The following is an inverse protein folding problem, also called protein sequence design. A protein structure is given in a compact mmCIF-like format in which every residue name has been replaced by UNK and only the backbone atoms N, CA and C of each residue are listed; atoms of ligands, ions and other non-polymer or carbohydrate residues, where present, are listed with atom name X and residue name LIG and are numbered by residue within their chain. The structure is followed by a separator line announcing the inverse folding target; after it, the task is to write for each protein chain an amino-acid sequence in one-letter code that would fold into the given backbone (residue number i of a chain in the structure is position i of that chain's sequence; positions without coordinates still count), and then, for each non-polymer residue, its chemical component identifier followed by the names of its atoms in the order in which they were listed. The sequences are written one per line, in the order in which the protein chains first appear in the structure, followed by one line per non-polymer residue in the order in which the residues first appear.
data_IF_524195023848
#
_entry.id   IF_524195023848
#
_cell.length_a   1.000
_cell.length_b   1.000
_cell.length_c   1.000
_cell.angle_alpha   90.00
_cell.angle_beta   90.00
_cell.angle_gamma   90.00
#
_symmetry.space_group_name_H-M   'P 1'
#
loop_
_entity.id
_entity.type
_entity.pdbx_description
1 polymer ?
#
# COMPACT_ATOMS: atom_id res chain seq x y z
N UNK A 1 -0.49 -3.82 -47.96
CA UNK A 1 -0.18 -2.05 -47.02
C UNK A 1 -1.89 -2.53 -46.13
N UNK A 2 -1.62 -2.72 -44.37
CA UNK A 2 -2.74 -2.43 -43.80
C UNK A 2 -1.66 -1.49 -42.68
N UNK A 3 -3.17 0.02 -42.12
CA UNK A 3 -2.51 0.61 -41.58
C UNK A 3 -3.45 0.15 -40.07
N UNK A 4 -2.33 -0.49 -39.20
CA UNK A 4 -2.83 -0.34 -37.61
C UNK A 4 -2.72 0.67 -37.46
N UNK A 5 -4.43 1.29 -36.96
CA UNK A 5 -4.65 2.15 -36.09
C UNK A 5 -4.11 2.02 -34.50
N UNK A 6 -3.45 2.90 -34.25
CA UNK A 6 -3.52 3.58 -32.89
C UNK A 6 -4.59 4.05 -32.06
N UNK A 7 -5.68 3.27 -31.25
CA UNK A 7 -6.45 3.96 -30.38
C UNK A 7 -5.07 5.12 -29.60
N UNK A 8 -6.34 6.17 -29.58
CA UNK A 8 -5.35 7.12 -28.79
C UNK A 8 -5.62 6.88 -26.97
N UNK A 9 -4.78 7.25 -26.18
CA UNK A 9 -5.02 7.14 -24.92
C UNK A 9 -6.36 7.53 -24.45
N UNK A 10 -7.24 6.94 -23.90
CA UNK A 10 -8.52 7.36 -23.34
C UNK A 10 -8.14 8.16 -21.61
N UNK A 11 -8.21 9.51 -21.76
CA UNK A 11 -8.12 10.86 -21.13
C UNK A 11 -8.58 9.96 -19.96
N UNK A 12 -8.15 9.47 -19.04
CA UNK A 12 -8.85 9.34 -17.67
C UNK A 12 -9.28 10.44 -17.25
N UNK A 13 -10.51 11.14 -17.29
CA UNK A 13 -11.21 12.31 -15.95
C UNK A 13 -10.65 12.47 -14.92
N UNK A 14 -10.43 13.73 -14.68
CA UNK A 14 -10.22 13.79 -12.93
C UNK A 14 -11.13 13.29 -11.91
N UNK A 15 -10.26 12.26 -11.16
CA UNK A 15 -11.26 11.15 -10.02
C UNK A 15 -11.71 12.67 -9.04
N UNK A 16 -13.25 12.34 -9.10
CA UNK A 16 -13.48 13.44 -8.29
C UNK A 16 -13.24 13.18 -7.20
N UNK A 17 -12.32 14.09 -6.49
CA UNK A 17 -12.03 13.88 -5.24
C UNK A 17 -13.69 14.17 -4.22
N UNK A 18 -13.94 12.79 -3.57
CA UNK A 18 -14.67 12.61 -2.40
C UNK A 18 -14.41 13.26 -1.25
N UNK A 19 -14.79 14.11 -0.70
CA UNK A 19 -13.89 13.99 0.48
C UNK A 19 -14.24 13.36 1.92
N UNK A 20 -13.84 12.75 2.21
CA UNK A 20 -13.83 12.12 3.06
C UNK A 20 -13.18 12.16 4.85
N UNK A 21 -15.27 12.72 5.08
CA UNK A 21 -14.76 13.45 6.39
C UNK A 21 -14.35 12.76 7.84
N UNK A 22 -14.55 11.42 7.42
CA UNK A 22 -13.39 10.65 8.76
C UNK A 22 -12.75 9.42 8.75
N UNK A 23 -11.75 8.66 8.88
CA UNK A 23 -11.51 7.80 8.76
C UNK A 23 -11.31 6.56 10.10
N UNK A 24 -11.93 5.42 10.34
CA UNK A 24 -11.22 4.57 11.00
C UNK A 24 -9.49 4.59 10.88
N UNK A 25 -9.43 4.30 11.78
CA UNK A 25 -7.72 3.39 11.41
C UNK A 25 -7.77 2.12 11.66
N UNK A 26 -7.33 1.17 10.60
CA UNK A 26 -7.44 -0.24 10.65
C UNK A 26 -6.00 -1.10 10.86
N UNK A 27 -4.74 -0.41 10.59
CA UNK A 27 -3.35 -0.29 10.63
C UNK A 27 -2.86 0.08 9.62
N UNK A 28 -1.28 -0.56 9.36
CA UNK A 28 -0.09 -0.53 8.92
C UNK A 28 0.09 -1.49 8.13
N UNK A 29 0.11 -1.33 6.30
CA UNK A 29 0.53 -2.61 5.78
C UNK A 29 1.82 -2.02 5.38
N UNK A 30 2.94 -2.99 5.16
CA UNK A 30 4.34 -2.68 4.46
C UNK A 30 4.08 -3.06 3.07
N UNK A 31 4.19 -1.64 2.21
CA UNK A 31 4.39 -1.36 0.81
C UNK A 31 5.70 -1.29 0.36
N UNK A 32 6.43 -1.25 -0.71
CA UNK A 32 7.49 -1.37 -1.09
C UNK A 32 7.12 -0.91 -2.93
N UNK A 33 8.03 -0.24 -3.14
CA UNK A 33 7.72 0.67 -4.74
C UNK A 33 8.81 -0.21 -5.37
N UNK A 34 8.16 -0.73 -7.05
CA UNK A 34 9.25 -1.02 -7.91
C UNK A 34 8.57 -0.36 -8.99
N UNK A 35 9.32 -0.04 -10.57
CA UNK A 35 8.96 0.49 -11.61
C UNK A 35 7.24 0.48 -12.37
N UNK A 36 6.69 1.43 -11.52
CA UNK A 36 5.31 1.66 -11.78
C UNK A 36 4.10 0.91 -10.91
N UNK A 37 5.01 -0.24 -10.07
CA UNK A 37 3.79 -0.91 -9.35
C UNK A 37 4.18 -1.27 -7.44
N UNK A 38 2.78 -1.30 -6.66
CA UNK A 38 3.19 -1.53 -5.39
C UNK A 38 3.31 -2.84 -5.34
N UNK A 39 3.77 -3.06 -4.19
CA UNK A 39 4.00 -4.59 -3.66
C UNK A 39 3.41 -4.89 -2.09
N UNK A 40 2.76 -5.63 -1.57
CA UNK A 40 3.12 -5.56 -0.30
C UNK A 40 3.78 -6.74 -0.27
N UNK A 41 4.30 -6.60 1.45
CA UNK A 41 5.37 -7.87 2.04
C UNK A 41 4.80 -9.26 2.27
N UNK A 42 2.97 -9.24 1.93
CA UNK A 42 2.41 -9.99 1.63
C UNK A 42 2.55 -11.08 0.20
N UNK A 43 2.71 -10.15 -0.43
CA UNK A 43 2.89 -10.77 -2.04
C UNK A 43 4.49 -11.47 -2.41
N UNK A 44 5.44 -11.28 -1.58
CA UNK A 44 6.56 -11.71 -1.74
C UNK A 44 6.88 -12.50 -0.36
N UNK A 45 6.39 -13.87 -0.99
CA UNK A 45 6.63 -14.98 -0.03
C UNK A 45 8.18 -14.87 0.85
N UNK A 46 7.21 -14.94 2.13
CA UNK A 46 8.72 -14.89 3.54
C UNK A 46 9.00 -14.00 4.15
N UNK A 47 8.82 -12.84 3.56
CA UNK A 47 9.09 -11.64 3.86
C UNK A 47 8.57 -11.06 5.26
N UNK A 48 7.47 -11.67 5.47
CA UNK A 48 6.31 -11.27 6.95
C UNK A 48 7.06 -12.56 7.96
N UNK A 49 7.34 -13.41 7.78
CA UNK A 49 8.13 -14.44 8.62
C UNK A 49 9.29 -14.26 8.78
N UNK A 50 10.75 -12.74 7.87
CA UNK A 50 11.66 -12.51 7.41
C UNK A 50 11.75 -11.46 8.92
N UNK A 51 10.40 -10.77 8.68
CA UNK A 51 10.52 -9.31 9.54
C UNK A 51 10.59 -9.94 10.98
N UNK A 52 9.32 -10.67 11.24
CA UNK A 52 9.41 -11.63 12.49
C UNK A 52 10.51 -11.75 13.01
N UNK A 53 11.57 -12.60 12.49
CA UNK A 53 12.60 -12.84 12.71
C UNK A 53 13.18 -11.95 13.39
N UNK A 54 13.32 -10.87 12.45
CA UNK A 54 14.64 -10.07 12.62
C UNK A 54 14.04 -9.02 13.95
N UNK A 55 12.74 -8.31 13.74
CA UNK A 55 12.56 -7.48 14.23
C UNK A 55 11.23 -7.67 15.51
N UNK A 56 10.80 -8.95 15.48
CA UNK A 56 9.68 -9.41 16.56
C UNK A 56 8.39 -8.26 16.24
N UNK A 57 8.13 -7.89 14.88
CA UNK A 57 6.97 -7.19 14.73
C UNK A 57 6.18 -8.17 13.95
N UNK A 58 4.95 -8.24 14.42
CA UNK A 58 4.37 -9.44 13.78
C UNK A 58 2.83 -8.80 13.38
N UNK A 59 2.65 -8.93 12.12
CA UNK A 59 0.84 -8.65 12.03
C UNK A 59 -0.19 -8.86 12.51
N UNK A 60 -1.01 -8.29 12.70
CA UNK A 60 -2.47 -8.17 13.62
C UNK A 60 -3.27 -9.41 12.96
N UNK A 61 -4.73 -9.70 13.73
CA UNK A 61 -5.55 -10.59 13.39
C UNK A 61 -6.17 -10.13 11.73
N UNK A 62 -5.79 -8.90 11.35
CA UNK A 62 -6.02 -8.48 9.95
C UNK A 62 -5.20 -8.77 8.99
N UNK A 63 -3.73 -8.94 9.01
CA UNK A 63 -2.24 -8.73 8.93
C UNK A 63 -2.04 -7.26 8.74
N UNK A 64 -2.17 -7.05 9.25
CA UNK A 64 -2.14 -5.27 9.80
C UNK A 64 -1.19 -5.31 10.57
N UNK A 65 0.43 -4.10 10.97
CA UNK A 65 0.94 -4.15 11.55
C UNK A 65 -0.08 -2.96 12.50
N UNK A 66 -0.20 -2.95 13.96
CA UNK A 66 -1.17 -1.66 15.09
C UNK A 66 -0.65 -1.23 15.45
N UNK A 67 0.99 -1.51 15.79
CA UNK A 67 1.43 -0.23 16.39
C UNK A 67 2.22 0.64 15.70
N UNK A 68 2.38 1.63 15.63
CA UNK A 68 3.12 2.59 14.91
C UNK A 68 4.29 2.84 15.04
N UNK A 69 5.40 2.50 16.53
CA UNK A 69 6.56 2.33 16.41
C UNK A 69 7.03 0.83 15.64
N UNK A 70 6.18 -0.30 15.82
CA UNK A 70 6.29 -1.57 14.89
C UNK A 70 6.26 -1.07 13.56
N UNK A 71 5.56 -0.55 12.89
CA UNK A 71 5.20 0.07 11.46
C UNK A 71 5.94 1.00 11.18
N UNK A 72 6.91 1.86 11.83
CA UNK A 72 8.48 2.81 11.71
C UNK A 72 9.25 1.75 11.50
N UNK A 73 9.59 0.80 12.32
CA UNK A 73 10.91 -0.23 12.47
C UNK A 73 10.74 -1.30 11.03
N UNK A 74 9.97 -1.77 11.01
CA UNK A 74 9.80 -3.26 10.46
C UNK A 74 9.81 -2.91 8.84
N UNK A 75 9.55 -1.61 8.04
CA UNK A 75 10.05 -1.19 6.81
C UNK A 75 11.41 -0.58 6.64
N UNK A 76 11.82 0.06 7.66
CA UNK A 76 13.35 0.53 7.73
C UNK A 76 14.32 -0.38 7.65
N UNK A 77 13.95 -1.86 8.51
CA UNK A 77 14.46 -3.44 8.55
C UNK A 77 14.71 -3.65 7.05
N UNK A 78 13.66 -3.91 6.41
CA UNK A 78 13.01 -4.11 5.22
C UNK A 78 13.93 -3.71 4.19
N UNK A 79 14.14 -2.47 4.05
CA UNK A 79 14.98 -1.64 3.21
C UNK A 79 16.39 -1.73 3.15
N UNK A 80 17.14 -1.89 4.72
CA UNK A 80 18.36 -2.12 4.90
C UNK A 80 18.85 -3.24 4.55
N UNK A 81 17.62 -4.51 4.47
CA UNK A 81 18.37 -5.94 4.22
C UNK A 81 18.12 -5.99 3.16
N UNK A 82 17.79 -5.20 2.09
CA UNK A 82 17.63 -5.42 0.97
C UNK A 82 17.01 -7.22 0.05
N UNK A 83 16.23 -7.71 1.49
CA UNK A 83 15.34 -8.65 1.14
C UNK A 83 14.10 -8.32 0.48
N UNK A 84 13.55 -9.24 -0.33
CA UNK A 84 12.37 -8.91 -1.14
C UNK A 84 12.47 -9.17 -2.74
N UNK A 85 11.93 -8.14 -3.45
CA UNK A 85 12.26 -8.04 -4.99
C UNK A 85 13.14 -7.66 -4.83
N UNK A 86 14.21 -7.88 -5.95
CA UNK A 86 15.55 -6.85 -6.30
C UNK A 86 14.99 -5.44 -6.49
N UNK A 87 14.08 -5.09 -7.22
CA UNK A 87 13.50 -3.98 -7.80
C UNK A 87 12.73 -3.33 -7.08
N UNK A 88 12.38 -3.30 -5.76
CA UNK A 88 11.75 -2.74 -4.53
C UNK A 88 12.57 -2.29 -3.98
N UNK A 89 13.64 -1.18 -3.76
CA UNK A 89 14.35 -0.54 -3.00
C UNK A 89 13.76 0.35 -1.63
N UNK A 90 12.95 0.04 -1.82
CA UNK A 90 12.30 0.69 -0.51
C UNK A 90 11.42 0.57 -0.03
N UNK A 91 10.80 0.40 1.18
CA UNK A 91 10.09 0.07 1.70
C UNK A 91 9.04 1.06 2.52
N UNK A 92 7.71 1.29 2.81
CA UNK A 92 7.04 1.80 3.91
C UNK A 92 6.17 1.50 4.37
N UNK A 93 5.45 2.06 5.30
CA UNK A 93 4.40 1.86 6.22
C UNK A 93 3.43 2.90 5.35
N UNK A 94 2.33 1.66 4.98
CA UNK A 94 0.53 2.50 4.78
C UNK A 94 -0.20 2.55 5.74
N UNK A 95 -0.27 3.64 6.00
CA UNK A 95 -1.58 3.74 7.05
C UNK A 95 -2.97 3.13 6.37
N UNK A 96 -3.77 2.51 6.64
CA UNK A 96 -4.99 1.98 6.32
C UNK A 96 -5.71 2.61 7.45
N UNK A 97 -7.18 3.22 6.66
CA UNK A 97 -8.51 3.92 7.13
C UNK A 97 -9.36 3.50 6.31
N UNK A 98 -10.50 3.14 7.18
CA UNK A 98 -11.55 2.70 6.66
C UNK A 98 -12.64 3.82 6.97
N UNK A 99 -12.61 4.78 5.78
CA UNK A 99 -13.43 5.77 5.25
C UNK A 99 -15.01 5.63 5.26
N UNK A 100 -15.55 5.82 5.79
CA UNK A 100 -17.31 6.24 5.56
C UNK A 100 -17.40 7.24 4.62
N UNK A 101 -18.26 7.00 3.71
CA UNK A 101 -18.46 7.64 2.30
C UNK A 101 -19.38 8.84 2.95
N UNK A 102 -19.21 10.18 2.83
CA UNK A 102 -19.70 10.65 2.61
C UNK A 102 -20.68 10.68 2.00
N UNK A 103 -22.46 10.21 2.84
CA UNK A 103 -23.64 10.46 1.69
C UNK A 103 -23.80 11.45 0.90
N UNK A 104 -23.68 11.53 -0.19
CA UNK A 104 -24.30 12.88 -1.36
C UNK A 104 -25.70 13.43 -0.76
N UNK A 105 -25.77 14.26 0.21
CA UNK A 105 -27.16 15.10 0.14
C UNK A 105 -27.22 15.52 -1.29
N UNK A 106 -28.31 15.24 -2.13
CA UNK A 106 -28.51 15.86 -2.97
C UNK A 106 -29.81 16.81 -2.37
N UNK A 107 -29.23 17.87 -2.22
CA UNK A 107 -30.17 18.93 -2.19
C UNK A 107 -31.08 19.26 -3.44
N UNK A 108 -32.83 18.95 -3.27
CA UNK A 108 -34.11 19.40 -4.45
C UNK A 108 -33.76 20.58 -4.07
#
# INVERSE_FOLDING_TARGET
MGHIGRDPPGTAGPAREVPYRSGRRLGFELVGFDSGRWHTWTCLGGLVADVYRATGVQPGSWGLIQDEQEARRAPQWLTESGLGDPKVFLWAAALLTDVAQATLQTEE
#
